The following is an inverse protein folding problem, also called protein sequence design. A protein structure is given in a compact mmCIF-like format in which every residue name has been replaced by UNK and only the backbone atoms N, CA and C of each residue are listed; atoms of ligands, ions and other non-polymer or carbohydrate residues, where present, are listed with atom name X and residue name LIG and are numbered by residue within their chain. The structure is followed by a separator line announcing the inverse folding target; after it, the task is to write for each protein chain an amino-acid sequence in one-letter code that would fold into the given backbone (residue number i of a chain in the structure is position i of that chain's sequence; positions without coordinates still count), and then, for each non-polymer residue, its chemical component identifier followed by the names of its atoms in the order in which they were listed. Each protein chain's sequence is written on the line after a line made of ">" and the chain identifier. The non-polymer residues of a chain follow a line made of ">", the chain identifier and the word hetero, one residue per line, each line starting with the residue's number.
data_IF_349349346060
#
_entry.id   IF_349349346060
#
_cell.length_a   1.000
_cell.length_b   1.000
_cell.length_c   1.000
_cell.angle_alpha   90.00
_cell.angle_beta   90.00
_cell.angle_gamma   90.00
#
_symmetry.space_group_name_H-M   'P 1'
#
loop_
_entity.id
_entity.type
_entity.pdbx_description
1 polymer ?
#
# COMPACT_ATOMS: atom_id res chain seq x y z
N UNK A 1 -10.81 -28.60 12.01
CA UNK A 1 -10.37 -28.25 10.58
C UNK A 1 -11.49 -27.61 9.68
N UNK A 2 -11.44 -26.52 9.54
CA UNK A 2 -12.73 -26.61 8.41
C UNK A 2 -12.13 -27.01 6.85
N UNK A 3 -13.44 -27.00 6.17
CA UNK A 3 -12.93 -28.09 4.76
C UNK A 3 -12.63 -26.98 3.84
N UNK A 4 -11.21 -27.14 2.98
CA UNK A 4 -10.77 -26.55 1.97
C UNK A 4 -11.00 -25.49 1.12
N UNK A 5 -12.14 -25.73 0.75
CA UNK A 5 -13.08 -25.04 -0.30
C UNK A 5 -13.90 -24.35 0.57
N UNK A 6 -13.99 -23.97 2.38
CA UNK A 6 -14.52 -22.70 2.86
C UNK A 6 -13.88 -21.74 3.33
N UNK A 7 -12.46 -22.07 3.16
CA UNK A 7 -11.12 -20.97 4.12
C UNK A 7 -11.25 -19.68 3.54
N UNK A 8 -11.21 -19.76 1.94
CA UNK A 8 -10.74 -18.22 1.68
C UNK A 8 -12.15 -17.26 2.25
N UNK A 9 -13.70 -17.97 1.68
CA UNK A 9 -14.83 -17.23 2.21
C UNK A 9 -14.75 -16.98 3.51
N UNK A 10 -14.32 -17.36 4.57
CA UNK A 10 -14.25 -17.28 6.30
C UNK A 10 -13.18 -16.28 6.04
N UNK A 11 -11.90 -16.75 6.05
CA UNK A 11 -10.91 -15.47 6.07
C UNK A 11 -11.58 -13.40 5.22
N UNK A 12 -12.10 -13.80 4.23
CA UNK A 12 -12.90 -12.46 3.92
C UNK A 12 -13.95 -11.78 4.63
N UNK A 13 -14.70 -12.85 4.82
CA UNK A 13 -15.71 -12.39 5.63
C UNK A 13 -15.23 -11.59 7.22
N UNK A 14 -14.39 -12.60 7.83
CA UNK A 14 -13.28 -12.10 9.01
C UNK A 14 -13.06 -10.81 8.64
N UNK A 15 -12.27 -10.42 7.85
CA UNK A 15 -11.62 -9.17 7.13
C UNK A 15 -13.03 -8.13 7.21
N UNK A 16 -13.75 -8.56 6.40
CA UNK A 16 -14.90 -7.62 6.13
C UNK A 16 -15.30 -6.81 6.91
N UNK A 17 -16.03 -7.91 8.43
CA UNK A 17 -16.39 -7.29 9.46
C UNK A 17 -15.38 -6.47 10.46
N UNK A 18 -14.15 -6.68 10.37
CA UNK A 18 -13.27 -5.86 10.80
C UNK A 18 -12.99 -4.43 10.23
N UNK A 19 -12.76 -4.86 8.63
CA UNK A 19 -12.58 -2.81 8.08
C UNK A 19 -14.10 -2.12 8.05
N UNK A 20 -15.46 -2.96 8.41
CA UNK A 20 -16.87 -2.03 8.39
C UNK A 20 -16.53 -1.71 9.71
N UNK A 21 -15.97 -2.31 11.09
CA UNK A 21 -16.21 -1.76 12.07
C UNK A 21 -15.25 0.00 11.76
N UNK A 22 -13.95 -0.42 11.75
CA UNK A 22 -13.42 0.72 11.41
C UNK A 22 -13.90 1.63 10.56
N UNK A 23 -14.66 1.66 9.55
CA UNK A 23 -15.42 2.12 8.52
C UNK A 23 -16.71 2.93 9.46
N UNK A 24 -17.10 2.56 10.20
CA UNK A 24 -17.98 3.02 11.05
C UNK A 24 -17.37 4.08 11.93
N UNK A 25 -15.97 3.62 12.82
CA UNK A 25 -15.02 4.46 13.53
C UNK A 25 -15.09 5.83 12.90
N UNK A 26 -14.11 5.77 11.71
CA UNK A 26 -13.85 6.28 10.97
C UNK A 26 -15.06 7.49 10.52
N UNK A 27 -15.94 7.36 10.26
CA UNK A 27 -17.38 8.15 9.92
C UNK A 27 -17.94 8.73 11.15
N UNK A 28 -17.24 8.24 12.46
CA UNK A 28 -17.78 9.02 13.97
C UNK A 28 -16.64 9.60 14.46
N UNK A 29 -15.46 9.75 14.07
CA UNK A 29 -14.78 10.24 14.32
C UNK A 29 -13.72 11.16 13.39
N UNK A 30 -13.88 11.32 12.29
CA UNK A 30 -13.14 12.11 10.85
C UNK A 30 -13.88 11.73 9.79
N UNK A 31 -15.13 12.81 9.45
CA UNK A 31 -15.88 12.08 8.85
C UNK A 31 -15.43 12.56 7.15
N UNK A 32 -14.41 14.10 7.38
CA UNK A 32 -13.52 14.17 6.18
C UNK A 32 -12.50 13.32 5.93
N UNK A 33 -12.24 12.12 6.32
CA UNK A 33 -11.53 11.35 5.82
C UNK A 33 -11.90 10.24 5.26
N UNK A 34 -13.46 9.84 6.22
CA UNK A 34 -14.40 8.79 5.08
C UNK A 34 -15.29 9.09 4.05
N UNK A 35 -15.08 10.65 3.30
CA UNK A 35 -15.73 11.08 1.95
C UNK A 35 -14.35 10.14 1.16
N UNK A 36 -13.26 11.03 2.12
CA UNK A 36 -11.51 10.46 0.50
C UNK A 36 -11.77 8.59 0.68
N UNK A 37 -11.83 8.11 1.88
CA UNK A 37 -11.79 6.68 1.81
C UNK A 37 -12.45 5.90 1.48
N UNK A 38 -13.92 6.32 1.65
CA UNK A 38 -14.74 5.36 1.76
C UNK A 38 -14.78 4.27 0.38
N UNK A 39 -14.43 4.93 -0.56
CA UNK A 39 -14.53 3.71 -1.78
C UNK A 39 -12.98 2.66 -1.20
N UNK A 40 -12.24 3.37 -1.03
CA UNK A 40 -10.97 2.34 -0.54
C UNK A 40 -11.04 1.14 0.48
N UNK A 41 -12.10 1.16 1.65
CA UNK A 41 -12.23 0.17 2.54
C UNK A 41 -12.61 -1.28 1.64
N UNK A 42 -13.43 -1.34 1.21
CA UNK A 42 -13.97 -2.63 0.09
C UNK A 42 -12.21 -3.14 -0.74
N UNK A 43 -11.89 -2.40 -1.12
CA UNK A 43 -11.01 -2.70 -1.89
C UNK A 43 -9.60 -3.30 -0.72
N UNK A 44 -9.68 -3.23 0.31
CA UNK A 44 -8.59 -3.74 1.83
C UNK A 44 -9.20 -4.73 1.76
N UNK A 45 -10.29 -5.33 1.56
CA UNK A 45 -11.06 -6.64 1.86
C UNK A 45 -10.30 -7.37 0.82
N UNK A 46 -10.35 -7.24 -0.39
CA UNK A 46 -9.84 -8.13 -1.53
C UNK A 46 -8.39 -7.73 -1.95
N UNK A 47 -7.61 -7.06 -0.86
CA UNK A 47 -6.43 -7.16 -1.50
C UNK A 47 -5.61 -8.49 -1.26
N UNK A 48 -5.19 -8.49 -2.38
CA UNK A 48 -4.25 -9.75 -2.10
C UNK A 48 -2.97 -10.05 -1.37
N UNK A 49 -2.72 -9.06 -0.58
CA UNK A 49 -1.23 -9.14 0.04
C UNK A 49 -2.23 -9.70 1.43
N UNK A 50 -2.90 -9.38 1.69
CA UNK A 50 -4.23 -9.78 3.28
C UNK A 50 -4.29 -10.72 3.48
N UNK A 51 -4.98 -11.30 2.12
CA UNK A 51 -5.31 -13.09 2.03
C UNK A 51 -4.70 -14.01 1.53
N UNK A 52 -3.47 -13.60 1.21
CA UNK A 52 -2.28 -14.28 0.89
C UNK A 52 -1.54 -14.64 2.35
N UNK A 53 -1.22 -13.27 3.00
CA UNK A 53 -0.72 -14.03 3.98
C UNK A 53 -1.39 -14.56 5.39
N UNK A 54 -2.84 -14.05 5.27
CA UNK A 54 -3.65 -15.06 6.06
C UNK A 54 -3.68 -16.38 5.67
N UNK A 55 -3.75 -16.61 4.50
CA UNK A 55 -3.56 -18.18 4.18
C UNK A 55 -2.25 -18.92 4.02
N UNK A 56 -1.28 -18.35 3.92
CA UNK A 56 0.53 -18.53 3.89
C UNK A 56 0.40 -18.70 5.04
N UNK A 57 0.53 -17.75 6.21
CA UNK A 57 1.07 -17.78 7.50
C UNK A 57 0.07 -17.82 8.69
N UNK A 58 -0.91 -16.56 8.23
CA UNK A 58 -1.75 -16.91 10.21
C UNK A 58 -2.19 -18.51 10.01
N UNK A 59 -2.95 -19.12 9.19
CA UNK A 59 -3.21 -20.14 9.39
C UNK A 59 -2.99 -22.05 9.69
N UNK A 60 -1.60 -21.19 9.45
CA UNK A 60 -0.34 -22.38 10.11
C UNK A 60 0.70 -21.72 11.20
N UNK A 61 0.56 -20.58 11.72
CA UNK A 61 1.51 -20.31 12.95
C UNK A 61 0.39 -20.28 14.02
N UNK A 62 1.26 -20.15 15.01
CA UNK A 62 0.49 -19.31 16.75
C UNK A 62 0.04 -17.69 16.08
N UNK A 63 -0.54 -17.58 16.68
CA UNK A 63 -1.12 -15.98 16.95
C UNK A 63 -0.19 -15.34 16.96
N UNK A 64 0.89 -15.30 17.95
CA UNK A 64 1.52 -14.01 18.45
C UNK A 64 2.71 -13.69 17.47
N UNK A 65 3.32 -15.23 16.84
CA UNK A 65 4.08 -15.10 15.12
C UNK A 65 3.07 -14.31 14.03
N UNK A 66 1.93 -14.58 14.03
CA UNK A 66 1.07 -14.11 13.16
C UNK A 66 1.06 -12.81 13.60
N UNK A 67 0.96 -11.85 14.47
CA UNK A 67 0.80 -10.56 15.00
C UNK A 67 2.20 -9.98 14.79
N UNK A 68 3.36 -10.59 14.62
CA UNK A 68 4.67 -10.23 14.50
C UNK A 68 4.88 -10.07 12.87
N UNK A 69 3.96 -10.98 12.23
CA UNK A 69 4.24 -11.13 10.61
C UNK A 69 3.25 -10.08 9.82
N UNK A 70 2.32 -9.86 10.42
CA UNK A 70 0.93 -8.77 10.09
C UNK A 70 1.85 -7.48 10.17
N UNK A 71 2.68 -7.35 11.41
CA UNK A 71 3.24 -6.27 11.50
C UNK A 71 4.69 -5.66 10.63
N UNK A 72 5.30 -6.28 10.71
CA UNK A 72 6.17 -6.58 9.47
C UNK A 72 5.92 -6.27 7.79
N UNK A 73 5.15 -7.33 7.59
CA UNK A 73 4.33 -6.77 6.21
C UNK A 73 3.59 -5.73 5.91
N UNK A 74 2.33 -5.44 7.08
CA UNK A 74 2.33 -3.85 7.17
C UNK A 74 3.20 -2.72 7.31
N UNK A 75 4.19 -2.74 7.77
CA UNK A 75 5.23 -1.31 7.59
C UNK A 75 5.84 -1.70 6.19
N UNK A 76 6.44 -3.29 5.89
CA UNK A 76 7.06 -2.81 4.96
C UNK A 76 6.20 -2.60 3.71
N UNK A 77 5.03 -2.57 3.73
CA UNK A 77 3.49 -2.59 2.56
C UNK A 77 3.98 -1.29 2.36
N UNK A 78 3.35 -0.48 3.91
CA UNK A 78 3.35 1.47 3.86
C UNK A 78 4.85 1.98 3.13
N UNK A 79 5.73 1.55 3.46
CA UNK A 79 7.02 1.84 3.21
C UNK A 79 7.68 2.22 1.48
N UNK A 80 7.60 0.89 1.24
CA UNK A 80 7.33 0.40 -0.66
C UNK A 80 6.01 1.45 -0.84
N UNK A 81 4.98 1.57 -0.53
CA UNK A 81 3.91 2.68 -1.07
C UNK A 81 5.06 4.09 -1.29
N UNK A 82 5.51 4.76 -0.02
CA UNK A 82 5.53 5.95 0.63
C UNK A 82 6.97 6.19 -0.79
N UNK A 83 7.84 4.98 -0.72
CA UNK A 83 9.15 5.47 -2.04
C UNK A 83 8.40 5.48 -3.29
N UNK A 84 7.67 4.79 -3.58
CA UNK A 84 7.03 4.78 -4.78
C UNK A 84 6.46 6.06 -5.14
N UNK A 85 5.45 6.57 -4.05
CA UNK A 85 4.98 7.52 -4.21
C UNK A 85 6.15 8.87 -4.16
N UNK A 86 6.93 8.97 -3.27
CA UNK A 86 8.17 9.92 -3.51
C UNK A 86 8.75 9.96 -4.77
N UNK A 87 9.47 9.12 -5.30
CA UNK A 87 9.86 9.23 -6.63
C UNK A 87 8.87 9.25 -8.35
N UNK A 88 7.37 8.85 -7.56
CA UNK A 88 6.25 9.54 -8.77
C UNK A 88 5.76 10.88 -8.41
N UNK A 89 5.74 11.86 -7.22
CA UNK A 89 5.87 13.24 -6.92
C UNK A 89 7.10 13.76 -7.62
N UNK A 90 7.87 13.02 -7.22
CA UNK A 90 9.63 14.07 -7.78
C UNK A 90 9.63 14.06 -9.08
N UNK A 91 8.83 13.16 -10.07
CA UNK A 91 9.19 12.92 -11.50
C UNK A 91 8.15 13.42 -12.34
N UNK A 92 7.06 13.58 -11.67
CA UNK A 92 5.63 14.00 -12.14
C UNK A 92 4.97 15.67 -11.76
N UNK A 93 5.67 16.12 -10.73
CA UNK A 93 4.95 17.66 -10.43
C UNK A 93 7.04 18.18 -10.66
N UNK A 94 7.83 17.93 -10.75
CA UNK A 94 9.30 18.44 -10.25
C UNK A 94 9.25 19.11 -9.10
N UNK A 95 8.69 18.66 -8.38
CA UNK A 95 9.31 19.77 -7.09
C UNK A 95 8.73 18.55 -5.81
N UNK A 96 9.52 18.67 -4.94
CA UNK A 96 9.22 17.67 -3.45
C UNK A 96 8.45 18.63 -2.19
N UNK A 97 6.90 18.49 -2.20
CA UNK A 97 6.27 19.10 -1.24
C UNK A 97 5.59 18.41 -0.34
N UNK A 98 6.81 18.12 0.79
CA UNK A 98 6.17 17.56 2.45
C UNK A 98 5.54 18.78 3.10
N UNK A 99 4.26 18.50 3.62
CA UNK A 99 3.48 19.28 4.57
C UNK A 99 3.23 20.92 4.08
N UNK A 100 2.88 20.78 3.20
CA UNK A 100 2.37 22.55 2.11
C UNK A 100 4.28 23.39 2.44
N UNK A 101 5.08 22.97 2.81
CA UNK A 101 6.21 23.52 2.81
C UNK A 101 7.66 23.15 1.16
N UNK A 102 7.29 23.79 -0.03
CA UNK A 102 8.18 23.49 -0.73
C UNK A 102 9.80 23.25 -0.52
N UNK A 103 10.81 22.31 -0.53
CA UNK A 103 11.29 21.93 -0.10
C UNK A 103 12.72 22.49 -0.95
N UNK A 104 12.43 21.55 -2.17
CA UNK A 104 13.16 22.03 -3.36
C UNK A 104 12.30 21.86 -4.51
N UNK A 105 12.28 22.51 -5.70
CA UNK A 105 12.09 22.84 -6.48
C UNK A 105 13.34 22.63 -7.34
N UNK A 106 13.39 21.55 -8.45
CA UNK A 106 14.51 21.38 -9.69
C UNK A 106 13.37 21.97 -10.80
N UNK A 107 14.36 23.62 -11.09
CA UNK A 107 14.30 24.28 -12.24
C UNK A 107 14.24 23.87 -13.47
N UNK A 108 14.80 22.19 -14.15
CA UNK A 108 14.39 21.99 -15.25
C UNK A 108 13.71 20.64 -15.53
N UNK A 109 12.45 20.68 -14.58
CA UNK A 109 11.63 19.84 -14.84
C UNK A 109 9.80 20.74 -14.30
N UNK A 110 9.98 21.62 -14.25
CA UNK A 110 8.53 22.50 -13.79
C UNK A 110 8.03 23.14 -15.25
N UNK A 111 8.68 23.21 -16.43
CA UNK A 111 8.08 23.69 -17.61
C UNK A 111 7.49 22.51 -18.34
N UNK A 112 7.87 21.48 -18.05
CA UNK A 112 7.30 20.13 -18.81
C UNK A 112 6.62 18.86 -17.44
N UNK A 113 5.71 19.06 -16.94
CA UNK A 113 5.34 18.27 -15.85
C UNK A 113 5.28 16.54 -16.87
N UNK A 114 6.11 15.72 -16.76
CA UNK A 114 5.88 14.24 -17.08
C UNK A 114 4.17 14.09 -16.51
N UNK A 115 3.06 14.47 -16.85
CA UNK A 115 2.05 13.92 -16.49
C UNK A 115 1.90 12.38 -16.34
N UNK A 116 2.69 11.66 -17.48
CA UNK A 116 2.73 10.25 -17.31
C UNK A 116 3.35 9.39 -16.20
N UNK A 117 4.46 10.11 -15.30
CA UNK A 117 4.20 9.76 -14.07
C UNK A 117 3.07 9.33 -12.82
N UNK A 118 2.30 10.34 -13.39
CA UNK A 118 0.85 10.62 -12.34
C UNK A 118 -0.09 9.52 -12.71
N UNK A 119 -0.20 9.19 -14.06
CA UNK A 119 -1.05 8.05 -14.69
C UNK A 119 -0.46 6.79 -14.04
N UNK A 120 -1.47 5.84 -14.08
CA UNK A 120 -1.65 4.34 -13.92
C UNK A 120 -0.13 3.41 -14.46
N UNK A 121 -0.02 4.29 -15.61
CA UNK A 121 1.68 3.47 -16.34
C UNK A 121 2.55 3.84 -15.90
N UNK A 122 2.67 4.74 -15.10
CA UNK A 122 3.88 5.60 -14.42
C UNK A 122 4.41 4.94 -13.17
N UNK A 123 3.13 4.32 -12.56
CA UNK A 123 3.74 3.83 -11.03
C UNK A 123 4.34 2.55 -11.28
N UNK A 124 4.00 1.86 -13.00
CA UNK A 124 4.87 0.69 -12.83
C UNK A 124 6.16 0.81 -13.31
N UNK A 125 6.29 1.63 -14.11
CA UNK A 125 7.62 2.30 -14.91
C UNK A 125 8.54 2.44 -13.51
N UNK A 126 7.89 3.26 -12.15
CA UNK A 126 8.62 3.66 -10.85
C UNK A 126 9.11 2.53 -10.41
N UNK A 127 8.48 1.32 -10.16
CA UNK A 127 8.17 0.10 -9.63
C UNK A 127 9.39 -0.82 -10.54
N UNK A 128 9.22 -0.70 -11.66
CA UNK A 128 10.40 -1.26 -12.60
C UNK A 128 12.27 -1.04 -12.49
N UNK A 129 11.83 0.42 -12.25
CA UNK A 129 13.36 1.05 -12.22
C UNK A 129 13.56 1.05 -10.62
N UNK A 130 12.69 1.21 -9.70
CA UNK A 130 13.40 0.67 -8.21
C UNK A 130 13.57 -0.66 -8.04
N UNK A 131 13.17 -1.56 -8.47
CA UNK A 131 13.69 -2.92 -9.05
C UNK A 131 14.77 -3.02 -9.31
N UNK A 132 15.14 -2.57 -10.16
CA UNK A 132 16.64 -2.86 -11.21
C UNK A 132 17.23 -1.77 -10.55
N UNK A 133 17.22 -0.45 -9.67
CA UNK A 133 18.20 -0.30 -8.38
C UNK A 133 18.37 -0.81 -7.35
N UNK A 134 17.65 -1.50 -6.91
CA UNK A 134 17.69 -2.69 -5.93
C UNK A 134 18.68 -3.79 -6.13
N UNK A 135 17.99 -4.49 -7.13
CA UNK A 135 18.87 -5.48 -7.80
C UNK A 135 20.42 -4.83 -8.03
N UNK A 136 20.92 -3.52 -8.75
CA UNK A 136 21.59 -3.37 -8.53
C UNK A 136 22.90 -2.88 -7.10
N UNK A 137 22.34 -2.60 -6.15
CA UNK A 137 22.58 -2.59 -4.57
C UNK A 137 22.74 -3.57 -4.06
N UNK A 138 22.34 -4.24 -4.91
CA UNK A 138 22.75 -6.20 -3.93
C UNK A 138 21.64 -6.41 -3.06
N UNK A 139 20.57 -5.65 -2.74
CA UNK A 139 19.54 -5.84 -2.15
C UNK A 139 19.08 -6.90 -2.41
N UNK A 140 18.21 -6.98 -3.19
CA UNK A 140 17.72 -8.59 -3.76
C UNK A 140 18.62 -9.31 -4.19
N UNK A 141 18.85 -10.08 -3.53
CA UNK A 141 19.98 -11.31 -4.16
C UNK A 141 18.58 -12.45 -4.10
N UNK A 142 18.62 -13.09 -5.11
CA UNK A 142 17.90 -14.04 -5.79
C UNK A 142 17.36 -14.87 -4.59
#
# INVERSE_FOLDING_TARGET
>A
MFPDMVRMPIFIVIIATFVTIIGLTIQAYLPAFHESLGLFLPLIVVNCIILGRAEAFASKNPVVSSIADALGVGVGFTLALVTISFFRELLGTGSLSLFDANLFTLPVLGEHPLALFILPPGAFLVIGLLLALFRRTGVIKE
#
